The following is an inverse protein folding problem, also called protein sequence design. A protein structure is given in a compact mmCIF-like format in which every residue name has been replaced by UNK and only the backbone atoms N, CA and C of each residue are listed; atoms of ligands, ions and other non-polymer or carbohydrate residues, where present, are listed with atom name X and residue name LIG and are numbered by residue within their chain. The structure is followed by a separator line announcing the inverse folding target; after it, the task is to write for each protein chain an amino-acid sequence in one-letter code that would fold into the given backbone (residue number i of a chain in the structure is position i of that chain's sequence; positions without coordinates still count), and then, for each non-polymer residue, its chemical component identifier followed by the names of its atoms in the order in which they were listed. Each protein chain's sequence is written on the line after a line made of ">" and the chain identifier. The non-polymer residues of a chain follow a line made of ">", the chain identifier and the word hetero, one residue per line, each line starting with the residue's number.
data_IF_627134353538
#
_entry.id   IF_627134353538
#
_cell.length_a   1.000
_cell.length_b   1.000
_cell.length_c   1.000
_cell.angle_alpha   90.00
_cell.angle_beta   90.00
_cell.angle_gamma   90.00
#
_symmetry.space_group_name_H-M   'P 1'
#
loop_
_entity.id
_entity.type
_entity.pdbx_description
1 polymer ?
#
# COMPACT_ATOMS: atom_id res chain seq x y z
N UNK A 1 42.01 52.88 -25.46
CA UNK A 1 40.88 51.94 -24.68
C UNK A 1 39.30 52.40 -24.47
N UNK A 2 37.98 52.27 -25.15
CA UNK A 2 36.98 52.90 -25.18
C UNK A 2 36.29 51.78 -24.21
N UNK A 3 35.53 53.06 -22.95
CA UNK A 3 35.03 52.29 -21.89
C UNK A 3 33.43 52.44 -22.28
N UNK A 4 32.94 50.96 -22.40
CA UNK A 4 31.59 50.66 -23.68
C UNK A 4 30.96 51.29 -22.25
N UNK A 5 29.77 52.72 -22.75
CA UNK A 5 28.74 52.95 -21.43
C UNK A 5 27.31 52.20 -21.12
N UNK A 6 27.20 51.23 -20.50
CA UNK A 6 26.54 50.40 -20.11
C UNK A 6 25.21 51.15 -19.71
N UNK A 7 24.10 51.35 -21.23
CA UNK A 7 22.74 51.99 -20.88
C UNK A 7 21.76 50.72 -20.23
N UNK A 8 21.40 50.35 -19.49
CA UNK A 8 20.45 49.76 -18.81
C UNK A 8 18.71 50.13 -19.74
N UNK A 9 18.38 48.78 -20.13
CA UNK A 9 17.30 48.95 -21.22
C UNK A 9 16.04 49.09 -20.73
N UNK A 10 14.69 50.46 -21.06
CA UNK A 10 14.04 50.84 -19.67
C UNK A 10 12.62 49.41 -20.35
N UNK A 11 12.03 48.86 -19.08
CA UNK A 11 10.90 47.84 -18.88
C UNK A 11 10.05 48.04 -20.28
N UNK A 12 9.99 49.52 -20.26
CA UNK A 12 8.59 49.85 -21.68
C UNK A 12 9.46 49.32 -23.16
N UNK A 13 10.67 49.31 -23.18
CA UNK A 13 11.08 48.42 -24.73
C UNK A 13 10.83 47.12 -24.49
N UNK A 14 10.80 46.09 -23.78
CA UNK A 14 10.87 44.76 -22.72
C UNK A 14 9.69 44.83 -23.35
N UNK A 15 8.28 45.20 -22.64
CA UNK A 15 6.75 44.95 -23.41
C UNK A 15 6.25 44.91 -24.86
N UNK A 16 7.23 45.65 -25.36
CA UNK A 16 7.14 46.16 -26.88
C UNK A 16 7.61 44.92 -28.14
N UNK A 17 8.98 44.34 -27.78
CA UNK A 17 9.45 43.25 -27.84
C UNK A 17 8.89 41.93 -27.54
N UNK A 18 7.90 41.53 -26.78
CA UNK A 18 7.88 40.35 -26.15
C UNK A 18 6.81 39.94 -27.02
N UNK A 19 5.96 40.05 -27.79
CA UNK A 19 4.87 39.51 -28.43
C UNK A 19 5.59 38.95 -29.45
N UNK A 20 6.62 39.54 -30.24
CA UNK A 20 7.62 39.42 -31.27
C UNK A 20 8.57 38.22 -30.94
N UNK A 21 9.28 37.65 -29.47
CA UNK A 21 9.72 36.71 -29.09
C UNK A 21 8.99 35.63 -28.63
N UNK A 22 7.41 35.75 -29.13
CA UNK A 22 6.92 34.97 -28.54
C UNK A 22 6.49 34.24 -29.80
N UNK A 23 6.55 34.58 -30.72
CA UNK A 23 5.96 34.22 -32.10
C UNK A 23 7.17 34.08 -33.84
N UNK A 24 7.93 34.51 -32.81
CA UNK A 24 9.60 34.44 -34.02
C UNK A 24 10.64 34.05 -33.43
N UNK A 25 10.99 33.71 -32.44
CA UNK A 25 11.70 33.51 -31.12
C UNK A 25 12.61 34.54 -30.93
N UNK A 26 13.22 34.17 -30.22
CA UNK A 26 14.99 34.97 -29.79
C UNK A 26 16.28 35.13 -30.83
N UNK A 27 16.41 35.80 -31.69
CA UNK A 27 17.35 35.91 -32.65
C UNK A 27 18.59 36.52 -32.00
N UNK A 28 19.71 36.32 -31.23
CA UNK A 28 21.13 37.13 -30.88
C UNK A 28 21.50 36.32 -29.54
N UNK A 29 20.24 36.03 -28.42
CA UNK A 29 21.15 35.00 -27.15
C UNK A 29 22.15 34.02 -28.15
N UNK A 30 23.32 34.24 -27.30
CA UNK A 30 24.25 32.83 -27.10
C UNK A 30 23.44 32.07 -27.05
N UNK A 31 23.15 31.51 -28.61
CA UNK A 31 22.88 29.76 -28.33
C UNK A 31 23.97 28.84 -28.04
N UNK A 32 24.15 28.78 -26.45
CA UNK A 32 24.83 27.31 -25.50
C UNK A 32 23.82 26.45 -26.59
N UNK A 33 25.07 25.75 -27.79
CA UNK A 33 24.59 24.43 -27.98
C UNK A 33 24.00 23.76 -26.90
N UNK A 34 22.94 22.78 -27.19
CA UNK A 34 22.23 21.79 -26.29
C UNK A 34 23.34 21.10 -26.01
N UNK A 35 23.86 21.04 -25.32
CA UNK A 35 25.29 20.06 -24.69
C UNK A 35 24.86 18.56 -24.81
N UNK A 36 25.01 18.35 -25.95
CA UNK A 36 25.21 17.00 -26.53
C UNK A 36 25.12 16.26 -25.23
N UNK A 37 24.08 15.56 -24.37
CA UNK A 37 24.49 14.38 -23.28
C UNK A 37 25.36 13.77 -24.42
N UNK A 38 26.62 13.45 -24.36
CA UNK A 38 27.33 12.85 -23.99
C UNK A 38 26.61 11.90 -22.99
N UNK A 39 26.38 10.85 -23.82
CA UNK A 39 26.18 9.39 -23.15
C UNK A 39 27.64 8.82 -22.61
N UNK A 40 27.70 9.89 -21.40
CA UNK A 40 28.90 9.52 -20.53
C UNK A 40 28.79 8.42 -19.60
N UNK A 41 29.68 7.37 -19.85
CA UNK A 41 30.19 6.08 -18.98
C UNK A 41 29.08 5.87 -17.90
N UNK A 42 28.68 4.67 -17.58
CA UNK A 42 27.99 4.05 -16.56
C UNK A 42 28.54 4.85 -15.28
N UNK A 43 28.55 5.71 -14.76
CA UNK A 43 28.60 6.07 -13.03
C UNK A 43 28.12 5.23 -12.33
N UNK A 44 28.63 4.34 -12.33
CA UNK A 44 28.45 3.27 -11.06
C UNK A 44 28.63 3.88 -9.92
N UNK A 45 28.34 4.74 -9.41
CA UNK A 45 28.23 5.05 -8.06
C UNK A 45 26.77 4.61 -7.77
N UNK A 46 26.69 4.68 -5.93
CA UNK A 46 25.09 4.04 -5.98
C UNK A 46 24.21 4.92 -6.33
N UNK A 47 23.63 4.14 -6.88
CA UNK A 47 22.29 5.43 -7.33
C UNK A 47 21.23 5.24 -6.22
N UNK A 48 21.55 4.80 -4.50
CA UNK A 48 21.19 4.80 -3.66
C UNK A 48 21.92 5.03 -2.10
N UNK A 49 21.99 6.05 -1.58
CA UNK A 49 22.87 6.36 -0.23
C UNK A 49 22.90 5.23 0.43
N UNK A 50 21.50 4.80 0.74
CA UNK A 50 21.48 3.81 1.80
C UNK A 50 21.35 2.45 1.47
N UNK A 51 21.83 1.68 2.38
CA UNK A 51 21.76 0.02 2.53
C UNK A 51 20.28 0.14 2.67
N UNK A 52 19.91 -1.12 1.28
CA UNK A 52 18.55 -1.91 1.33
C UNK A 52 17.70 -2.44 2.91
N UNK A 53 18.31 -2.30 3.61
CA UNK A 53 18.12 -3.44 4.61
C UNK A 53 17.90 -1.75 5.85
N UNK A 54 18.34 -1.14 6.06
CA UNK A 54 18.35 0.27 6.33
C UNK A 54 17.15 1.56 6.29
N UNK A 55 16.63 0.77 4.74
CA UNK A 55 15.44 2.04 3.83
C UNK A 55 14.55 0.93 4.06
N UNK A 56 14.27 -0.29 4.36
CA UNK A 56 13.32 -1.33 4.51
C UNK A 56 13.19 -1.45 6.37
N UNK A 57 14.18 -1.05 6.91
CA UNK A 57 13.79 -0.54 8.39
C UNK A 57 13.01 0.84 8.60
N UNK A 58 13.93 1.86 8.27
CA UNK A 58 13.12 3.36 8.24
C UNK A 58 11.59 3.37 7.47
N UNK A 59 11.38 2.92 6.68
CA UNK A 59 10.42 2.90 5.88
C UNK A 59 9.10 1.94 6.70
N UNK A 60 9.54 0.87 7.18
CA UNK A 60 8.47 -0.27 8.03
C UNK A 60 8.53 0.61 9.32
N UNK A 61 9.50 1.39 10.11
CA UNK A 61 8.87 2.11 11.53
C UNK A 61 8.21 3.13 11.27
N UNK A 62 8.37 4.14 9.83
CA UNK A 62 7.77 5.28 9.88
C UNK A 62 6.05 4.70 9.43
N UNK A 63 5.88 3.68 8.54
CA UNK A 63 4.83 3.00 8.27
C UNK A 63 3.77 2.89 9.89
N UNK A 64 4.37 1.73 10.61
CA UNK A 64 4.14 1.24 11.25
C UNK A 64 3.40 2.33 12.85
N UNK A 65 4.38 3.31 12.40
CA UNK A 65 3.66 4.92 13.25
C UNK A 65 2.98 5.81 12.63
N UNK A 66 2.60 5.18 11.45
CA UNK A 66 1.31 6.17 10.29
C UNK A 66 0.23 5.24 11.12
N UNK A 67 0.38 4.11 11.30
CA UNK A 67 -1.09 3.32 11.35
C UNK A 67 -1.53 3.34 12.83
N UNK A 68 -0.76 3.45 13.63
CA UNK A 68 -0.33 3.88 15.26
C UNK A 68 -1.14 5.22 15.61
N UNK A 69 -0.91 5.80 14.56
CA UNK A 69 -1.45 7.63 14.25
C UNK A 69 -2.91 7.79 14.03
N UNK A 70 -3.01 6.98 12.61
CA UNK A 70 -4.87 6.75 12.52
C UNK A 70 -5.19 5.38 12.79
N UNK A 71 -5.49 4.59 13.83
CA UNK A 71 -6.08 3.85 14.10
C UNK A 71 -7.97 3.84 13.70
N UNK A 72 -8.27 4.73 12.83
CA UNK A 72 -9.84 4.99 13.00
C UNK A 72 -9.96 3.83 11.20
N UNK A 73 -8.64 3.77 10.26
CA UNK A 73 -9.39 2.84 9.32
C UNK A 73 -8.97 1.80 10.02
N UNK A 74 -8.11 0.83 10.45
CA UNK A 74 -8.16 -0.71 11.19
C UNK A 74 -9.06 -0.52 11.75
N UNK A 75 -9.43 -0.17 13.37
CA UNK A 75 -10.44 -0.28 14.04
C UNK A 75 -11.79 -0.23 13.15
N UNK A 76 -12.42 0.30 12.38
CA UNK A 76 -13.62 -0.01 11.10
C UNK A 76 -13.72 -1.38 10.89
N UNK A 77 -12.72 -1.56 10.15
CA UNK A 77 -12.27 -3.31 9.78
C UNK A 77 -12.34 -4.59 10.97
N UNK A 78 -11.63 -3.70 11.80
CA UNK A 78 -11.34 -4.84 13.04
C UNK A 78 -12.96 -4.81 13.70
N UNK A 79 -13.53 -4.19 13.89
CA UNK A 79 -14.98 -4.07 14.37
C UNK A 79 -16.12 -4.62 13.14
N UNK A 80 -16.26 -4.69 11.94
CA UNK A 80 -16.92 -5.18 10.88
C UNK A 80 -16.56 -6.90 11.03
N UNK A 81 -14.89 -7.19 10.97
CA UNK A 81 -14.48 -8.54 11.33
C UNK A 81 -15.47 -9.13 12.80
N UNK A 82 -15.39 -8.93 13.48
CA UNK A 82 -16.06 -8.80 15.31
C UNK A 82 -16.91 -8.73 14.83
N UNK A 83 -17.97 -8.29 14.50
CA UNK A 83 -19.49 -7.96 14.23
C UNK A 83 -19.81 -9.40 13.13
N UNK A 84 -19.05 -10.08 12.00
CA UNK A 84 -18.93 -10.95 11.04
C UNK A 84 -18.57 -12.27 11.90
N UNK A 85 -17.61 -11.83 12.98
CA UNK A 85 -17.49 -13.17 14.12
C UNK A 85 -18.78 -14.01 14.78
N UNK A 86 -18.87 -12.68 15.75
CA UNK A 86 -20.01 -12.89 16.22
C UNK A 86 -21.58 -13.50 15.44
N UNK A 87 -21.57 -13.25 14.40
CA UNK A 87 -22.95 -13.58 13.44
C UNK A 87 -22.84 -15.08 13.18
N UNK A 88 -21.54 -15.40 13.27
CA UNK A 88 -21.04 -16.51 12.60
C UNK A 88 -21.13 -17.63 13.59
N UNK A 89 -20.08 -17.68 14.69
CA UNK A 89 -20.60 -17.99 15.76
C UNK A 89 -22.09 -18.68 16.23
N UNK A 90 -22.76 -17.51 16.35
CA UNK A 90 -24.70 -17.65 16.89
C UNK A 90 -24.93 -18.24 15.95
N UNK A 91 -24.69 -18.63 14.79
CA UNK A 91 -25.30 -19.50 13.92
C UNK A 91 -24.62 -21.32 13.73
N UNK A 92 -24.30 -21.63 14.74
CA UNK A 92 -23.27 -22.73 14.88
C UNK A 92 -23.49 -23.03 16.25
N UNK A 93 -24.61 -22.76 16.90
CA UNK A 93 -24.33 -23.16 18.44
C UNK A 93 -23.98 -24.22 19.01
N UNK A 94 -23.21 -24.68 19.84
CA UNK A 94 -23.02 -25.73 20.49
C UNK A 94 -22.59 -27.11 19.51
N UNK A 95 -21.38 -26.92 19.32
CA UNK A 95 -20.96 -28.49 18.23
C UNK A 95 -20.24 -29.35 19.35
N UNK A 96 -20.60 -29.95 20.44
CA UNK A 96 -20.12 -30.54 21.62
C UNK A 96 -20.49 -32.19 21.59
N UNK A 97 -21.10 -32.57 20.37
CA UNK A 97 -21.91 -33.55 20.66
C UNK A 97 -20.91 -34.63 19.53
N UNK A 98 -20.66 -35.99 20.07
CA UNK A 98 -19.69 -37.10 19.30
C UNK A 98 -21.12 -37.37 18.15
N UNK A 99 -21.84 -36.61 17.30
CA UNK A 99 -22.33 -37.57 16.60
C UNK A 99 -21.84 -37.06 15.11
N UNK A 100 -22.18 -37.57 13.73
CA UNK A 100 -21.80 -37.51 12.80
C UNK A 100 -22.29 -36.28 11.69
N UNK A 101 -23.56 -35.90 12.35
CA UNK A 101 -23.71 -34.53 12.40
C UNK A 101 -22.92 -33.28 12.32
N UNK A 102 -22.59 -33.14 13.68
CA UNK A 102 -21.65 -32.68 14.20
C UNK A 102 -20.54 -32.09 13.24
N UNK A 103 -19.40 -33.44 12.64
CA UNK A 103 -18.62 -33.38 12.07
C UNK A 103 -18.83 -32.49 10.42
N UNK A 104 -20.15 -32.83 9.67
CA UNK A 104 -20.21 -32.16 8.98
C UNK A 104 -20.74 -30.44 9.46
N UNK A 105 -21.07 -30.30 10.29
CA UNK A 105 -21.23 -28.68 11.16
C UNK A 105 -20.18 -27.97 11.03
N UNK A 106 -19.03 -28.81 11.85
CA UNK A 106 -17.75 -27.83 12.14
C UNK A 106 -16.86 -27.86 11.14
N UNK A 107 -17.23 -28.75 10.12
CA UNK A 107 -16.70 -28.49 8.59
C UNK A 107 -16.73 -27.18 7.97
N UNK A 108 -18.64 -27.14 7.68
CA UNK A 108 -19.24 -26.11 7.45
C UNK A 108 -19.05 -24.51 8.05
N UNK A 109 -18.77 -24.87 9.66
CA UNK A 109 -18.05 -23.38 10.14
C UNK A 109 -16.82 -23.20 9.87
N UNK A 110 -15.86 -23.99 9.37
CA UNK A 110 -14.57 -23.62 9.15
C UNK A 110 -14.87 -23.11 8.04
N UNK A 111 -15.44 -23.71 6.90
CA UNK A 111 -15.64 -23.35 5.29
C UNK A 111 -16.19 -21.65 5.07
N UNK A 112 -16.86 -21.67 6.33
CA UNK A 112 -18.09 -20.26 6.03
C UNK A 112 -17.19 -19.08 7.03
N UNK A 113 -16.03 -19.66 7.81
CA UNK A 113 -15.17 -18.62 8.45
C UNK A 113 -14.40 -18.35 7.41
N UNK A 114 -13.57 -18.91 7.04
CA UNK A 114 -12.99 -19.00 5.77
C UNK A 114 -13.16 -17.97 4.75
N UNK A 115 -14.43 -17.83 4.60
CA UNK A 115 -15.25 -17.25 3.37
C UNK A 115 -15.62 -15.92 3.78
N UNK A 116 -15.70 -15.61 5.14
CA UNK A 116 -16.22 -14.51 5.47
C UNK A 116 -14.65 -13.48 5.42
N UNK A 117 -13.97 -14.08 6.36
CA UNK A 117 -12.79 -13.97 5.89
C UNK A 117 -12.39 -12.94 4.72
N UNK A 118 -12.41 -13.81 3.71
CA UNK A 118 -12.14 -13.34 2.98
C UNK A 118 -12.68 -12.25 1.90
N UNK A 119 -14.22 -12.46 2.20
CA UNK A 119 -14.95 -11.16 2.32
C UNK A 119 -14.66 -10.03 2.70
N UNK A 120 -13.91 -10.03 3.85
CA UNK A 120 -13.76 -8.78 4.77
C UNK A 120 -13.07 -8.22 4.45
N UNK A 121 -11.62 -8.88 3.60
CA UNK A 121 -10.61 -8.52 2.58
C UNK A 121 -10.90 -7.70 1.78
N UNK A 122 -12.05 -8.11 1.07
CA UNK A 122 -12.32 -7.03 -0.38
C UNK A 122 -12.57 -5.46 0.04
N UNK A 123 -12.76 -5.23 1.58
CA UNK A 123 -12.88 -3.96 2.15
C UNK A 123 -11.58 -3.42 1.85
N UNK A 124 -10.83 -3.97 1.92
CA UNK A 124 -9.54 -3.53 2.03
C UNK A 124 -8.48 -3.12 0.67
N UNK A 125 -9.51 -2.96 -0.43
CA UNK A 125 -9.56 -3.07 -1.85
C UNK A 125 -9.05 -1.39 -2.10
N UNK A 126 -10.10 -0.72 -1.50
CA UNK A 126 -9.79 0.71 -1.69
C UNK A 126 -8.76 1.70 -1.35
N UNK A 127 -8.44 1.12 0.50
CA UNK A 127 -7.16 1.11 0.98
C UNK A 127 -6.23 1.41 0.50
N UNK A 128 -5.91 -0.09 -0.47
CA UNK A 128 -4.31 -0.52 -1.33
C UNK A 128 -4.51 0.30 -2.12
N UNK A 129 -5.51 0.46 -2.87
CA UNK A 129 -5.87 1.28 -4.01
C UNK A 129 -4.85 2.55 -3.37
N UNK A 130 -5.28 3.66 -2.74
CA UNK A 130 -4.99 5.01 -2.17
C UNK A 130 -3.62 4.81 -1.59
N UNK A 131 -3.20 3.75 -1.09
CA UNK A 131 -1.55 3.79 -0.84
C UNK A 131 -0.60 3.61 -1.80
N UNK A 132 -1.10 2.63 -3.11
CA UNK A 132 -0.85 2.36 -4.21
C UNK A 132 -0.26 4.05 -5.17
N UNK A 133 -0.91 4.82 -4.85
CA UNK A 133 -0.81 6.32 -5.56
C UNK A 133 0.08 6.68 -4.93
N UNK A 134 0.14 6.80 -3.12
CA UNK A 134 1.34 7.40 -2.74
C UNK A 134 2.10 6.91 -3.22
N UNK A 135 2.43 5.70 -3.24
CA UNK A 135 3.57 4.96 -3.96
C UNK A 135 3.91 4.89 -5.21
N UNK A 136 3.26 5.09 -6.27
CA UNK A 136 3.55 5.54 -7.63
C UNK A 136 4.63 7.30 -7.40
N UNK A 137 3.56 7.78 -7.09
CA UNK A 137 3.82 9.20 -6.69
C UNK A 137 5.28 9.38 -5.79
N UNK A 138 6.03 9.08 -4.73
CA UNK A 138 6.86 9.13 -3.97
C UNK A 138 8.13 8.02 -5.19
N UNK A 139 7.66 7.19 -5.72
CA UNK A 139 8.77 6.65 -6.73
C UNK A 139 9.28 7.30 -8.10
N UNK A 140 8.11 7.79 -8.61
CA UNK A 140 8.65 8.75 -9.63
C UNK A 140 9.39 9.66 -9.22
N UNK A 141 10.06 10.41 -8.21
CA UNK A 141 10.89 10.98 -8.05
C UNK A 141 12.18 10.70 -7.46
N UNK A 142 12.17 9.00 -7.72
CA UNK A 142 13.53 8.08 -7.31
C UNK A 142 13.59 7.76 -6.00
N UNK A 143 12.89 7.78 -4.96
CA UNK A 143 13.30 8.22 -3.46
C UNK A 143 13.41 6.55 -2.88
N UNK A 144 13.10 5.72 -3.79
CA UNK A 144 13.23 4.28 -3.10
C UNK A 144 12.94 3.24 -4.14
N UNK A 145 13.75 2.24 -3.75
CA UNK A 145 13.31 0.80 -4.93
C UNK A 145 11.95 0.24 -4.70
N UNK A 146 11.56 -0.49 -5.51
CA UNK A 146 10.14 -1.10 -5.61
C UNK A 146 9.96 -2.54 -4.50
N UNK A 147 11.54 -3.15 -4.26
CA UNK A 147 11.23 -4.12 -3.73
C UNK A 147 11.84 -4.08 -2.19
N UNK A 148 12.56 -2.63 -1.78
CA UNK A 148 12.32 -1.87 -0.17
C UNK A 148 10.96 -1.80 0.49
N UNK A 149 9.86 -1.52 -0.97
CA UNK A 149 8.59 -0.96 -0.73
C UNK A 149 7.69 -2.22 -0.31
N UNK A 150 7.61 -3.65 -1.46
CA UNK A 150 7.19 -4.63 -1.14
C UNK A 150 7.45 -5.01 0.41
N UNK A 151 8.77 -5.13 0.93
CA UNK A 151 8.96 -6.08 1.77
C UNK A 151 8.33 -4.99 2.85
N UNK A 152 8.59 -3.83 3.27
CA UNK A 152 8.49 -3.00 3.93
C UNK A 152 6.36 -3.01 4.26
N UNK A 153 5.96 -2.86 3.35
CA UNK A 153 4.49 -3.18 3.57
C UNK A 153 4.30 -4.34 3.82
N UNK A 154 4.85 -5.57 3.66
CA UNK A 154 4.81 -7.17 4.10
C UNK A 154 4.95 -7.11 5.64
N UNK A 155 6.15 -6.50 6.16
CA UNK A 155 6.23 -6.17 7.35
C UNK A 155 5.30 -5.58 7.68
N UNK A 156 4.04 -4.52 7.25
CA UNK A 156 3.52 -3.67 7.96
C UNK A 156 2.42 -4.32 8.49
N UNK A 157 1.97 -5.54 7.26
CA UNK A 157 0.73 -5.95 7.21
C UNK A 157 0.66 -7.42 7.97
N UNK A 158 1.42 -7.79 8.42
CA UNK A 158 1.92 -9.11 9.21
C UNK A 158 1.05 -8.88 10.56
N UNK A 159 1.54 -8.12 11.04
CA UNK A 159 0.68 -8.08 12.91
C UNK A 159 -0.70 -7.56 12.95
N UNK A 160 -0.98 -6.51 11.68
CA UNK A 160 -2.11 -6.02 11.28
C UNK A 160 -3.11 -7.48 11.39
N UNK A 161 -3.01 -8.35 10.50
CA UNK A 161 -3.21 -9.64 10.22
C UNK A 161 -3.70 -10.69 11.32
N UNK A 162 -2.13 -10.52 11.97
CA UNK A 162 -2.42 -11.16 13.18
C UNK A 162 -3.42 -11.09 14.52
N UNK A 163 -3.53 -9.61 14.37
CA UNK A 163 -4.23 -9.18 15.25
C UNK A 163 -5.70 -9.39 14.97
N UNK A 164 -6.01 -9.60 13.82
CA UNK A 164 -7.09 -9.39 13.07
C UNK A 164 -7.78 -11.01 13.13
N UNK A 165 -6.87 -12.15 12.81
CA UNK A 165 -7.18 -13.48 13.09
C UNK A 165 -7.47 -13.54 14.27
N UNK A 166 -6.38 -13.28 15.68
CA UNK A 166 -6.98 -13.57 16.76
C UNK A 166 -8.13 -12.75 17.05
N UNK A 167 -8.34 -11.80 16.81
CA UNK A 167 -9.95 -11.70 17.39
C UNK A 167 -10.84 -12.33 16.96
N UNK A 168 -11.04 -12.87 15.63
CA UNK A 168 -11.85 -13.85 15.37
C UNK A 168 -12.00 -15.05 15.94
N UNK A 169 -10.62 -15.58 16.26
CA UNK A 169 -10.32 -16.79 17.00
C UNK A 169 -10.84 -16.64 18.10
N UNK A 170 -10.94 -15.94 19.08
CA UNK A 170 -11.03 -15.55 19.97
C UNK A 170 -12.77 -15.61 20.71
N UNK A 171 -13.26 -15.13 19.57
CA UNK A 171 -14.04 -14.80 19.71
C UNK A 171 -14.91 -16.04 19.49
N UNK A 172 -14.88 -16.68 18.51
CA UNK A 172 -15.27 -17.52 17.89
C UNK A 172 -15.32 -18.98 18.92
N UNK A 173 -14.43 -18.96 19.51
CA UNK A 173 -13.75 -20.31 20.43
C UNK A 173 -14.11 -19.90 21.50
N UNK A 174 -14.44 -18.68 22.20
CA UNK A 174 -15.46 -18.53 23.42
C UNK A 174 -17.09 -18.94 23.07
N UNK A 175 -17.34 -18.49 21.94
CA UNK A 175 -18.73 -18.52 21.67
C UNK A 175 -19.42 -19.93 21.55
N UNK A 176 -18.73 -20.59 21.04
CA UNK A 176 -18.63 -22.23 20.22
C UNK A 176 -17.97 -22.99 21.19
N UNK A 177 -17.45 -22.85 22.56
CA UNK A 177 -17.06 -23.80 23.57
C UNK A 177 -15.59 -24.82 22.44
N UNK A 178 -15.35 -24.44 21.59
CA UNK A 178 -14.71 -25.33 20.60
C UNK A 178 -13.12 -26.40 21.79
N UNK A 179 -13.18 -27.49 21.73
CA UNK A 179 -11.78 -28.23 21.98
C UNK A 179 -10.98 -27.84 21.42
N UNK A 180 -10.68 -27.68 20.19
CA UNK A 180 -9.36 -27.31 19.60
C UNK A 180 -8.71 -26.17 20.27
N UNK A 181 -7.27 -26.49 19.43
CA UNK A 181 -6.52 -25.47 19.60
C UNK A 181 -6.33 -24.53 19.22
N UNK A 182 -6.18 -23.02 20.08
CA UNK A 182 -6.85 -21.59 19.18
C UNK A 182 -5.59 -21.22 18.56
N UNK A 183 -4.52 -21.65 18.73
CA UNK A 183 -3.57 -21.40 18.47
C UNK A 183 -3.04 -22.15 16.84
N UNK A 184 -3.77 -23.52 16.50
CA UNK A 184 -3.72 -24.13 15.21
C UNK A 184 -4.72 -23.10 14.84
N UNK A 185 -5.98 -23.07 15.17
CA UNK A 185 -6.82 -22.10 14.42
C UNK A 185 -7.13 -20.92 14.12
N UNK A 186 -5.70 -20.01 15.06
CA UNK A 186 -5.56 -18.89 14.67
C UNK A 186 -4.32 -18.88 13.56
N UNK A 187 -3.57 -19.72 13.19
CA UNK A 187 -2.76 -20.04 12.18
C UNK A 187 -3.64 -20.34 10.79
N UNK A 188 -4.28 -20.87 10.68
CA UNK A 188 -5.65 -21.07 9.79
C UNK A 188 -6.11 -20.23 9.31
N UNK A 189 -6.22 -19.01 10.09
CA UNK A 189 -7.06 -17.80 9.94
C UNK A 189 -6.18 -16.68 9.33
N UNK A 190 -4.97 -16.98 9.64
CA UNK A 190 -3.99 -16.02 9.66
C UNK A 190 -3.26 -16.12 8.25
N UNK A 191 -3.04 -17.36 7.99
CA UNK A 191 -2.17 -17.98 6.66
C UNK A 191 -3.45 -17.67 5.39
N UNK A 192 -4.51 -17.76 5.58
CA UNK A 192 -5.90 -17.42 4.89
C UNK A 192 -5.97 -15.88 4.47
N UNK A 193 -6.07 -14.71 5.42
CA UNK A 193 -5.62 -13.66 5.33
C UNK A 193 -4.57 -13.05 4.94
N UNK A 194 -3.47 -13.76 4.87
CA UNK A 194 -2.11 -13.15 3.92
C UNK A 194 -2.46 -14.04 2.57
N UNK A 195 -3.19 -14.91 2.16
CA UNK A 195 -3.48 -15.22 1.12
C UNK A 195 -4.57 -14.65 0.13
N UNK A 196 -5.30 -14.32 1.07
CA UNK A 196 -6.09 -13.11 0.20
C UNK A 196 -5.85 -12.23 -0.19
N UNK A 197 -5.06 -11.39 0.73
CA UNK A 197 -4.69 -10.13 0.57
C UNK A 197 -3.41 -10.05 -0.76
N UNK A 198 -2.63 -11.00 -0.60
CA UNK A 198 -1.93 -11.95 -1.60
C UNK A 198 -2.47 -11.47 -2.81
N UNK A 199 -3.77 -12.71 -3.20
CA UNK A 199 -4.78 -12.75 -3.92
C UNK A 199 -5.32 -11.37 -4.93
N UNK A 200 -5.79 -10.40 -3.74
CA UNK A 200 -6.43 -9.34 -3.90
C UNK A 200 -5.09 -8.49 -4.79
N UNK A 201 -4.37 -8.35 -4.12
CA UNK A 201 -2.99 -7.05 -4.57
C UNK A 201 -2.68 -8.20 -6.06
N UNK A 202 -2.77 -9.10 -6.23
CA UNK A 202 -2.45 -9.64 -7.81
C UNK A 202 -4.15 -9.06 -8.55
N UNK A 203 -4.82 -9.71 -8.28
CA UNK A 203 -6.48 -8.90 -8.96
C UNK A 203 -6.04 -7.69 -9.34
N UNK A 204 -5.73 -6.55 -8.11
CA UNK A 204 -5.01 -5.06 -8.00
C UNK A 204 -4.68 -5.28 -9.31
N UNK A 205 -2.99 -5.66 -9.23
CA UNK A 205 -2.28 -5.88 -10.25
C UNK A 205 -2.44 -6.05 -11.69
N UNK A 206 -3.41 -6.70 -11.83
CA UNK A 206 -4.35 -7.34 -13.32
C UNK A 206 -5.00 -6.58 -13.70
N UNK A 207 -5.70 -5.75 -12.89
CA UNK A 207 -7.14 -4.62 -13.32
C UNK A 207 -6.16 -3.62 -13.45
N UNK A 208 -5.79 -2.89 -14.64
CA UNK A 208 -5.45 -1.79 -14.60
C UNK A 208 -6.63 -1.02 -15.26
N UNK A 209 -6.75 0.36 -13.99
CA UNK A 209 -7.81 1.50 -14.10
C UNK A 209 -9.12 0.98 -13.79
N UNK A 210 -9.88 1.79 -12.82
CA UNK A 210 -10.80 2.45 -12.04
C UNK A 210 -10.87 3.65 -11.85
N UNK A 211 -9.85 4.98 -12.62
CA UNK A 211 -9.95 5.96 -12.51
C UNK A 211 -9.67 6.46 -14.06
N UNK A 212 -10.58 5.73 -14.85
CA UNK A 212 -10.80 6.64 -16.06
C UNK A 212 -11.94 6.36 -16.36
N UNK A 213 -13.73 6.99 -15.88
CA UNK A 213 -14.21 6.93 -16.28
C UNK A 213 -15.41 7.55 -15.26
#
# INVERSE_FOLDING_TARGET
>A
MQIGVHNPRLASQFYEEFPVWVYHGVKGTPRRAPREEELDESDHGPKFANPWLREVAVLSWRTVLNVVRTPELFLSREIVLAVMALILSSLFKNLGHPSFQDINRLLNFYIFAVCLVFFSSNDAVPTFIQERFIFIRETAHNSYRASSYVISSLIEYLPFFAVQGLTFAAITRFLLHLKSNLFNFWLILYASLITTNAYVMLVSALVPSYITG
#
